data_IF_133666811495
#
_entry.id   IF_133666811495
#
_cell.length_a   1.000
_cell.length_b   1.000
_cell.length_c   1.000
_cell.angle_alpha   90.00
_cell.angle_beta   90.00
_cell.angle_gamma   90.00
#
_symmetry.space_group_name_H-M   'P 1'
#
loop_
_entity.id
_entity.type
_entity.pdbx_description
1 polymer ?
#
# COMPACT_ATOMS: atom_id res chain seq x y z
N UNK A 1 16.16 13.10 4.67
CA UNK A 1 14.82 13.38 5.06
C UNK A 1 14.74 13.35 6.78
N UNK A 2 15.41 14.84 6.93
CA UNK A 2 15.48 14.74 8.08
C UNK A 2 14.07 15.15 9.14
N UNK A 3 13.05 15.36 8.69
CA UNK A 3 11.42 15.54 8.87
C UNK A 3 10.57 14.73 9.28
N UNK A 4 11.06 13.49 8.60
CA UNK A 4 10.19 12.17 8.93
C UNK A 4 10.38 11.28 10.20
N UNK A 5 9.78 10.79 10.77
CA UNK A 5 9.55 9.65 11.06
C UNK A 5 9.71 8.16 10.44
N UNK A 6 10.47 7.19 10.46
CA UNK A 6 10.59 6.12 10.33
C UNK A 6 9.62 4.81 11.09
N UNK A 7 9.22 4.32 10.36
CA UNK A 7 8.61 2.85 11.28
C UNK A 7 8.85 2.02 10.39
N UNK A 8 9.60 1.09 11.28
CA UNK A 8 9.81 -0.35 9.98
C UNK A 8 9.07 -1.58 10.62
N UNK A 9 8.16 -1.78 9.77
CA UNK A 9 7.12 -2.77 9.97
C UNK A 9 7.88 -4.17 10.28
N UNK A 10 8.07 -4.62 10.83
CA UNK A 10 9.04 -6.33 11.61
C UNK A 10 7.60 -6.86 11.86
N UNK A 11 8.39 -8.18 12.42
CA UNK A 11 7.27 -8.94 12.89
C UNK A 11 6.69 -9.20 14.01
N UNK A 12 7.08 -7.86 14.95
CA UNK A 12 6.30 -7.98 15.98
C UNK A 12 5.20 -6.47 15.96
N UNK A 13 5.12 -6.16 14.81
CA UNK A 13 3.97 -5.70 13.86
C UNK A 13 2.96 -6.29 14.04
N UNK A 14 3.23 -7.36 12.97
CA UNK A 14 2.20 -9.02 13.33
C UNK A 14 1.32 -8.97 14.88
N UNK A 15 2.10 -9.15 16.00
CA UNK A 15 1.83 -9.65 16.95
C UNK A 15 0.16 -8.86 17.14
N UNK A 16 0.43 -7.43 17.14
CA UNK A 16 -0.91 -6.49 17.04
C UNK A 16 -1.66 -6.86 16.22
N UNK A 17 -1.15 -7.31 14.84
CA UNK A 17 -2.39 -7.04 13.88
C UNK A 17 -3.09 -8.60 13.68
N UNK A 18 -3.89 -8.65 13.95
CA UNK A 18 -5.29 -9.50 14.45
C UNK A 18 -5.69 -9.43 12.41
N UNK A 19 -5.50 -10.28 11.75
CA UNK A 19 -6.05 -10.41 10.61
C UNK A 19 -5.37 -11.94 10.40
N UNK A 20 -6.52 -12.86 10.13
CA UNK A 20 -6.18 -14.30 9.40
C UNK A 20 -5.40 -14.24 7.82
N UNK A 21 -5.74 -13.37 7.22
CA UNK A 21 -5.12 -13.11 5.57
C UNK A 21 -3.69 -13.18 6.37
N UNK A 22 -3.22 -11.77 6.57
CA UNK A 22 -1.52 -11.88 7.30
C UNK A 22 -1.01 -13.38 7.93
N UNK A 23 -1.69 -13.91 9.24
CA UNK A 23 -1.04 -15.05 9.26
C UNK A 23 -1.09 -16.20 8.66
N UNK A 24 -1.90 -16.38 7.45
CA UNK A 24 -2.22 -17.68 6.89
C UNK A 24 -1.15 -17.23 5.82
N UNK A 25 -1.24 -16.06 5.25
CA UNK A 25 0.01 -15.58 4.30
C UNK A 25 1.66 -15.65 4.79
N UNK A 26 1.78 -15.63 5.64
CA UNK A 26 2.85 -15.23 6.54
C UNK A 26 3.55 -17.50 6.58
N UNK A 27 2.43 -17.88 7.62
CA UNK A 27 2.58 -19.47 7.72
C UNK A 27 3.08 -19.90 6.33
N UNK A 28 2.50 -19.62 5.42
CA UNK A 28 2.80 -20.61 4.12
C UNK A 28 4.02 -19.79 3.53
N UNK A 29 4.26 -18.86 4.07
CA UNK A 29 5.67 -18.08 3.25
C UNK A 29 5.44 -17.19 1.74
N UNK A 30 4.42 -16.98 2.01
CA UNK A 30 3.54 -15.83 0.84
C UNK A 30 3.50 -14.51 1.81
N UNK A 31 5.31 -13.93 2.03
CA UNK A 31 5.18 -12.59 2.68
C UNK A 31 4.95 -11.57 1.60
N UNK A 32 4.95 -11.52 0.56
CA UNK A 32 4.38 -10.38 -0.20
C UNK A 32 2.90 -10.32 -0.36
N UNK A 33 2.32 -11.06 -0.03
CA UNK A 33 0.74 -11.36 -0.09
C UNK A 33 0.42 -10.63 1.27
N UNK A 34 1.08 -10.87 2.73
CA UNK A 34 0.92 -10.34 3.98
C UNK A 34 1.56 -8.96 3.80
N UNK A 35 2.37 -8.54 3.58
CA UNK A 35 2.98 -7.35 3.21
C UNK A 35 1.67 -6.33 2.13
N UNK A 36 0.79 -6.75 1.16
CA UNK A 36 0.04 -6.03 0.59
C UNK A 36 -1.10 -5.64 1.30
N UNK A 37 -1.25 -6.58 2.50
CA UNK A 37 -2.43 -5.97 3.88
C UNK A 37 -1.91 -5.56 4.60
N UNK A 38 -0.49 -5.47 5.09
CA UNK A 38 0.67 -4.34 6.22
C UNK A 38 0.12 -2.93 5.94
N UNK A 39 1.10 -2.60 4.47
CA UNK A 39 1.58 -2.02 4.22
C UNK A 39 -0.11 -0.91 4.09
N UNK A 40 -1.49 -1.32 3.77
CA UNK A 40 -2.76 -0.66 3.66
C UNK A 40 -3.52 -0.63 5.13
N UNK A 41 -2.85 -1.54 6.05
CA UNK A 41 -3.11 -1.02 7.46
C UNK A 41 -2.18 -0.20 8.46
N UNK A 42 -1.10 0.15 7.67
CA UNK A 42 -0.10 1.20 8.53
C UNK A 42 -0.46 2.49 7.81
N UNK A 43 -0.45 2.65 6.64
CA UNK A 43 -0.95 3.83 6.11
C UNK A 43 -2.39 4.20 6.53
N UNK A 44 -3.30 3.50 6.17
CA UNK A 44 -4.42 3.99 7.16
C UNK A 44 -4.42 4.26 8.49
N UNK A 45 -4.11 3.29 9.22
CA UNK A 45 -4.23 3.80 10.65
C UNK A 45 -2.76 5.43 10.82
N UNK A 46 -2.00 5.34 9.98
CA UNK A 46 -0.43 6.33 11.04
C UNK A 46 -0.51 7.33 10.12
N UNK A 47 -1.03 7.21 8.72
CA UNK A 47 -1.00 8.32 7.65
C UNK A 47 0.66 7.83 7.04
N UNK A 48 0.59 9.03 6.21
CA UNK A 48 2.04 9.23 5.26
C UNK A 48 1.95 8.28 4.32
N UNK A 49 3.62 8.56 3.78
CA UNK A 49 3.74 7.30 3.00
C UNK A 49 4.43 5.65 3.67
N UNK A 50 4.17 4.65 3.11
CA UNK A 50 4.52 3.29 2.65
C UNK A 50 5.55 3.33 1.81
N UNK A 51 6.59 2.43 1.84
CA UNK A 51 7.57 2.27 1.17
C UNK A 51 8.32 0.59 1.05
N UNK A 52 8.13 0.05 0.24
CA UNK A 52 8.94 -1.66 -0.08
C UNK A 52 10.56 -1.57 0.59
N UNK A 53 11.14 -2.01 1.39
CA UNK A 53 12.48 -2.18 1.82
C UNK A 53 13.64 -1.87 0.11
N UNK A 54 12.61 -2.09 -1.04
CA UNK A 54 13.76 -2.02 -2.03
C UNK A 54 13.43 -0.64 -2.75
N UNK A 55 12.54 0.43 -2.39
CA UNK A 55 12.30 1.46 -2.80
C UNK A 55 13.64 2.51 -2.33
N UNK A 56 14.23 3.32 -3.04
CA UNK A 56 15.20 4.41 -2.97
C UNK A 56 14.34 5.98 -2.84
N UNK A 57 14.16 6.49 -2.08
CA UNK A 57 13.72 7.73 -2.28
C UNK A 57 14.61 9.23 -2.70
N UNK A 58 14.37 9.28 -3.93
CA UNK A 58 15.10 10.45 -4.84
C UNK A 58 14.88 12.16 -4.48
N UNK A 59 13.44 12.36 -3.89
CA UNK A 59 13.58 13.77 -3.77
C UNK A 59 12.27 13.46 -2.65
N UNK A 60 12.24 14.25 -1.60
CA UNK A 60 11.48 14.52 -0.30
C UNK A 60 9.59 14.58 -0.68
N UNK A 61 8.99 14.07 -0.26
CA UNK A 61 7.39 13.82 -0.31
C UNK A 61 6.43 14.98 -0.04
N UNK A 62 7.54 16.03 1.10
CA UNK A 62 6.98 17.08 1.40
C UNK A 62 6.07 17.97 0.44
N UNK A 63 6.23 18.12 -1.23
CA UNK A 63 5.28 18.90 -1.97
C UNK A 63 4.10 18.37 -2.34
N UNK A 64 4.20 16.89 -2.12
CA UNK A 64 3.09 15.90 -2.29
C UNK A 64 1.87 15.98 -0.85
N UNK A 65 1.98 16.99 0.19
CA UNK A 65 1.40 16.58 1.24
C UNK A 65 -0.35 17.20 1.53
N UNK A 66 -0.51 17.89 0.10
CA UNK A 66 -1.51 19.20 0.01
C UNK A 66 -3.10 17.90 -0.80
N UNK A 67 -2.40 16.50 -1.11
CA UNK A 67 -3.40 15.65 -1.65
C UNK A 67 -3.32 14.96 -0.42
N UNK A 68 -4.93 14.28 -0.47
CA UNK A 68 -5.29 13.44 0.40
C UNK A 68 -5.06 12.25 0.54
N UNK A 69 -4.82 11.26 -0.72
CA UNK A 69 -3.98 10.47 -1.10
C UNK A 69 -3.50 10.51 -2.44
N UNK A 70 -1.93 9.73 -2.51
CA UNK A 70 -1.16 9.20 -3.79
C UNK A 70 -0.76 8.13 -3.74
N UNK A 71 -1.12 7.74 -4.94
CA UNK A 71 -0.41 6.44 -5.63
C UNK A 71 0.84 6.67 -6.87
N UNK A 72 1.32 5.97 -6.94
CA UNK A 72 2.48 5.55 -7.85
C UNK A 72 1.98 5.09 -9.11
N UNK A 73 2.52 4.88 -10.63
CA UNK A 73 1.81 4.89 -11.47
C UNK A 73 3.16 3.69 -11.85
N UNK A 74 2.82 2.47 -12.17
CA UNK A 74 4.30 1.52 -12.62
C UNK A 74 4.92 1.92 -14.14
N UNK A 75 3.82 2.44 -14.94
CA UNK A 75 4.07 2.92 -16.30
C UNK A 75 2.89 4.19 -16.91
N UNK A 76 3.10 4.79 -17.65
CA UNK A 76 2.20 5.82 -18.60
C UNK A 76 1.36 5.16 -18.91
N UNK A 77 0.73 3.73 -19.11
CA UNK A 77 -0.60 3.37 -19.25
C UNK A 77 -1.36 3.49 -17.93
N UNK A 78 -1.19 3.69 -16.96
CA UNK A 78 -1.94 3.92 -15.62
C UNK A 78 -2.19 2.39 -14.64
N UNK A 79 -1.11 1.27 -14.77
CA UNK A 79 -1.28 0.68 -13.75
C UNK A 79 -0.67 1.12 -12.55
N UNK A 80 -1.09 0.74 -11.27
CA UNK A 80 -0.69 1.49 -9.91
C UNK A 80 0.20 0.64 -9.19
N UNK A 81 1.22 1.33 -9.52
CA UNK A 81 2.61 0.97 -8.19
C UNK A 81 2.33 0.87 -6.63
N UNK A 82 1.97 -0.25 -5.37
CA UNK A 82 1.99 -0.14 -4.73
C UNK A 82 3.10 -0.08 -3.67
N UNK A 83 4.29 -0.65 -4.27
CA UNK A 83 5.35 -0.39 -3.90
C UNK A 83 5.71 0.97 -3.06
N UNK A 84 4.87 1.78 -3.46
CA UNK A 84 4.65 3.38 -2.83
C UNK A 84 3.72 4.33 -3.24
N UNK A 85 3.18 4.21 -2.02
CA UNK A 85 2.14 5.33 -1.96
C UNK A 85 2.02 5.69 -0.46
N UNK A 86 0.86 7.12 -0.47
CA UNK A 86 0.39 7.94 0.83
C UNK A 86 -1.28 8.03 1.10
N UNK A 87 -1.25 8.40 1.99
CA UNK A 87 -2.66 9.15 2.59
C UNK A 87 -2.76 9.90 3.89
N UNK A 88 -3.31 10.34 4.07
CA UNK A 88 -3.48 10.87 5.67
C UNK A 88 -4.42 9.79 6.01
N UNK A 89 -4.51 9.70 7.35
CA UNK A 89 -4.61 8.18 8.12
C UNK A 89 -6.72 8.37 7.83
N UNK A 90 -6.79 7.23 8.27
CA UNK A 90 -8.38 6.98 7.45
C UNK A 90 -9.06 7.20 6.45
N UNK A 91 -7.94 7.37 5.73
CA UNK A 91 -9.17 7.68 4.45
C UNK A 91 -9.13 7.12 3.98
N UNK A 92 -11.35 7.48 3.30
CA UNK A 92 -12.01 6.66 2.79
C UNK A 92 -11.63 6.12 1.92
N UNK A 93 -10.88 6.01 0.94
CA UNK A 93 -10.74 5.52 -0.20
C UNK A 93 -9.51 3.99 0.31
N UNK A 94 -8.40 4.56 1.06
CA UNK A 94 -7.84 3.43 1.49
C UNK A 94 -8.23 2.55 2.46
N UNK A 95 -9.31 3.07 3.28
CA UNK A 95 -10.35 2.47 4.08
C UNK A 95 -11.13 0.87 3.22
N UNK A 96 -11.60 1.70 2.11
CA UNK A 96 -12.27 0.57 1.37
C UNK A 96 -11.15 -0.52 0.60
N UNK A 97 -10.00 0.03 0.24
CA UNK A 97 -9.04 -1.00 -0.18
C UNK A 97 -8.76 -2.06 0.96
N UNK A 98 -8.67 -1.48 2.12
CA UNK A 98 -8.39 -2.75 2.93
C UNK A 98 -9.52 -3.53 2.98
N UNK A 99 -10.72 -2.55 2.93
CA UNK A 99 -12.31 -3.73 3.51
C UNK A 99 -12.18 -4.57 2.24
N UNK A 100 -11.51 -4.39 1.02
CA UNK A 100 -11.18 -6.04 0.65
C UNK A 100 -10.55 -7.55 1.62
N UNK A 101 -10.25 -7.44 2.27
CA UNK A 101 -9.50 -8.18 3.26
C UNK A 101 -10.16 -8.77 4.67
N UNK A 102 -11.00 -8.02 5.09
CA UNK A 102 -11.78 -7.81 6.10
C UNK A 102 -12.87 -9.22 5.85
N UNK A 103 -12.89 -10.22 7.07
CA UNK A 103 -13.23 -11.47 7.31
C UNK A 103 -12.85 -12.68 5.78
N UNK A 104 -11.79 -12.26 4.94
CA UNK A 104 -11.14 -12.88 4.59
C UNK A 104 -10.04 -14.11 4.33
N UNK A 105 -10.11 -15.00 3.96
CA UNK A 105 -8.67 -15.66 4.31
C UNK A 105 -7.68 -15.76 2.89
N UNK A 106 -6.47 -16.00 3.23
CA UNK A 106 -5.61 -16.18 2.38
C UNK A 106 -5.69 -17.84 1.59
N UNK A 107 -5.79 -18.59 2.54
CA UNK A 107 -5.99 -19.97 2.41
C UNK A 107 -7.21 -20.15 1.53
N UNK A 108 -7.49 -20.69 0.47
CA UNK A 108 -8.87 -21.24 0.25
C UNK A 108 -9.77 -22.25 0.81
N UNK A 109 -11.27 -22.33 0.32
CA UNK A 109 -11.49 -23.75 1.22
C UNK A 109 -11.15 -24.87 0.16
N UNK A 110 -10.57 -24.79 -0.88
CA UNK A 110 -9.82 -25.72 -1.64
C UNK A 110 -8.72 -26.14 -1.62
N UNK A 111 -7.95 -25.64 -0.20
CA UNK A 111 -6.75 -25.20 0.07
C UNK A 111 -5.57 -24.50 -1.29
N UNK A 112 -6.02 -23.97 -2.00
CA UNK A 112 -5.18 -23.19 -3.13
C UNK A 112 -4.95 -21.46 -2.49
N UNK A 113 -4.24 -20.88 -3.03
CA UNK A 113 -4.50 -19.89 -2.18
C UNK A 113 -4.80 -18.46 -3.07
N UNK A 114 -5.13 -17.25 -2.35
CA UNK A 114 -6.23 -16.38 -2.59
C UNK A 114 -4.40 -15.17 -3.06
N UNK A 115 -3.87 -15.02 -4.34
CA UNK A 115 -3.33 -14.73 -5.09
C UNK A 115 -3.77 -13.46 -5.29
N UNK A 116 -4.54 -12.39 -5.64
CA UNK A 116 -5.42 -11.67 -6.61
C UNK A 116 -4.10 -10.02 -5.68
N UNK A 117 -3.79 -9.79 -6.70
CA UNK A 117 -2.34 -8.37 -6.77
C UNK A 117 -3.09 -7.59 -6.09
N UNK A 118 -2.50 -6.45 -4.88
CA UNK A 118 -2.63 -5.49 -4.58
C UNK A 118 -3.11 -4.22 -5.72
N UNK A 119 -2.16 -4.18 -6.79
CA UNK A 119 -2.60 -2.94 -7.75
C UNK A 119 -3.83 -3.32 -8.12
N UNK A 120 -4.38 -4.46 -8.50
CA UNK A 120 -5.74 -4.64 -9.41
C UNK A 120 -6.64 -4.56 -8.27
N UNK A 121 -6.32 -4.56 -6.94
CA UNK A 121 -7.48 -4.43 -6.03
C UNK A 121 -7.68 -3.25 -5.35
N UNK A 122 -6.42 -2.41 -5.62
CA UNK A 122 -6.67 -0.69 -6.07
C UNK A 122 -7.41 -0.39 -7.08
N UNK A 123 -6.76 -0.44 -8.06
CA UNK A 123 -8.03 -0.35 -9.53
C UNK A 123 -9.33 -0.80 -9.37
N UNK A 124 -9.42 -1.74 -8.46
CA UNK A 124 -11.23 -2.32 -8.95
C UNK A 124 -11.97 -1.25 -8.00
N UNK A 125 -11.72 -0.88 -6.62
CA UNK A 125 -11.72 -0.14 -5.70
C UNK A 125 -11.99 1.56 -6.14
N UNK A 126 -11.26 2.55 -7.17
CA UNK A 126 -11.49 3.01 -8.11
C UNK A 126 -12.80 3.27 -8.90
N UNK A 127 -13.18 2.51 -9.03
CA UNK A 127 -14.74 2.40 -9.62
C UNK A 127 -15.78 3.22 -9.35
N UNK A 128 -15.90 4.79 -10.08
CA UNK A 128 -16.49 5.69 -9.22
C UNK A 128 -16.00 6.98 -9.23
N UNK A 129 -14.28 6.96 -8.93
CA UNK A 129 -13.58 8.30 -8.51
C UNK A 129 -12.93 8.92 -9.70
N UNK A 130 -12.79 10.08 -9.80
CA UNK A 130 -12.75 10.86 -10.89
C UNK A 130 -10.81 10.38 -10.96
N UNK A 131 -10.61 10.37 -12.16
CA UNK A 131 -9.18 10.00 -12.34
C UNK A 131 -8.71 11.50 -12.34
N UNK A 132 -7.92 11.89 -11.86
CA UNK A 132 -7.43 13.15 -11.76
C UNK A 132 -6.01 12.92 -12.41
N UNK A 133 -5.71 13.38 -14.13
CA UNK A 133 -4.49 13.33 -14.47
C UNK A 133 -3.45 14.60 -14.16
N UNK A 134 -3.27 15.11 -12.83
CA UNK A 134 -2.21 15.98 -12.85
C UNK A 134 -0.87 15.11 -12.26
N UNK A 135 -0.25 15.03 -12.86
CA UNK A 135 1.11 14.68 -12.60
C UNK A 135 2.13 15.47 -12.65
N UNK A 136 3.46 15.51 -12.02
CA UNK A 136 4.36 16.76 -11.99
C UNK A 136 5.24 15.57 -12.04
N UNK A 137 5.98 15.51 -13.25
CA UNK A 137 6.78 14.80 -13.74
C UNK A 137 8.48 15.53 -12.89
N UNK A 138 8.87 14.79 -11.76
CA UNK A 138 10.36 14.80 -10.69
C UNK A 138 10.98 14.31 -11.34
N UNK A 139 11.98 15.10 -12.73
CA UNK A 139 13.62 14.53 -12.77
C UNK A 139 14.14 14.65 -12.21
N UNK A 140 14.82 13.35 -11.60
CA UNK A 140 16.09 13.39 -10.69
C UNK A 140 17.30 13.95 -11.26
N UNK A 141 17.71 15.36 -10.60
CA UNK A 141 18.79 15.81 -11.15
C UNK A 141 19.95 15.04 -11.10
N UNK A 142 20.75 15.41 -11.74
CA UNK A 142 22.16 14.58 -12.02
C UNK A 142 22.78 14.96 -10.57
N UNK A 143 22.80 13.90 -10.03
CA UNK A 143 24.26 13.79 -8.61
C UNK A 143 25.12 14.44 -8.91
#
# INVERSE_FOLDING_TARGET
>A
MPDWEFILWDKNCLKDLNSDWVNEAYSTKKYAFAADYIRLYAVNKFGGFYLDSDVEVLKNFAPLLDSPYIFALENEIGDIEAATFGSEPNNPYVQKCLSYYEGRHFIKKDNTYDTFPLPKILKAQLKGAEYINSYTEIKAGSY
#
